data_IF_261221231635
#
_entry.id   IF_261221231635
#
_cell.length_a   1.000
_cell.length_b   1.000
_cell.length_c   1.000
_cell.angle_alpha   90.00
_cell.angle_beta   90.00
_cell.angle_gamma   90.00
#
_symmetry.space_group_name_H-M   'P 1'
#
loop_
_entity.id
_entity.type
_entity.pdbx_description
1 polymer ?
#
# COMPACT_ATOMS: atom_id res chain seq x y z
N UNK A 1 -29.40 33.79 38.81
CA UNK A 1 -28.26 34.22 37.72
C UNK A 1 -27.10 33.20 37.66
N UNK A 2 -27.48 32.17 37.16
CA UNK A 2 -26.21 30.85 36.74
C UNK A 2 -26.00 30.10 36.08
N UNK A 3 -27.13 30.33 34.94
CA UNK A 3 -27.10 29.06 33.76
C UNK A 3 -26.70 29.84 32.74
N UNK A 4 -26.28 31.08 32.67
CA UNK A 4 -26.00 31.80 30.99
C UNK A 4 -25.00 31.58 30.17
N UNK A 5 -23.94 30.88 31.17
CA UNK A 5 -22.57 30.43 30.37
C UNK A 5 -22.86 28.98 29.83
N UNK A 6 -24.16 28.55 29.82
CA UNK A 6 -24.22 26.61 29.63
C UNK A 6 -24.27 27.35 27.83
N UNK A 7 -25.08 28.18 27.39
CA UNK A 7 -25.34 27.42 25.70
C UNK A 7 -23.36 28.48 25.29
N UNK A 8 -23.05 29.09 25.91
CA UNK A 8 -21.05 29.96 25.61
C UNK A 8 -20.23 28.42 25.76
N UNK A 9 -20.59 27.76 27.08
CA UNK A 9 -20.05 26.70 26.94
C UNK A 9 -20.06 25.20 25.94
N UNK A 10 -21.62 25.46 25.45
CA UNK A 10 -21.85 24.53 24.37
C UNK A 10 -20.95 24.77 23.08
N UNK A 11 -21.08 25.96 22.83
CA UNK A 11 -20.58 26.80 21.62
C UNK A 11 -19.21 26.23 21.23
N UNK A 12 -18.46 26.84 22.52
CA UNK A 12 -17.30 26.42 22.40
C UNK A 12 -16.89 25.12 21.83
N UNK A 13 -17.20 24.17 22.81
CA UNK A 13 -16.83 22.82 22.96
C UNK A 13 -17.51 22.07 21.10
N UNK A 14 -18.29 22.57 20.65
CA UNK A 14 -19.03 22.14 19.43
C UNK A 14 -17.81 22.82 18.42
N UNK A 15 -17.47 24.00 18.56
CA UNK A 15 -16.37 24.55 17.50
C UNK A 15 -15.20 23.68 17.27
N UNK A 16 -14.67 23.16 18.58
CA UNK A 16 -13.63 22.65 19.08
C UNK A 16 -13.71 21.03 18.53
N UNK A 17 -14.73 20.36 18.37
CA UNK A 17 -14.81 19.31 17.66
C UNK A 17 -14.84 19.29 16.18
N UNK A 18 -15.71 20.38 15.57
CA UNK A 18 -15.60 20.87 14.44
C UNK A 18 -14.01 20.88 13.81
N UNK A 19 -13.18 21.90 14.97
CA UNK A 19 -11.56 21.72 13.95
C UNK A 19 -11.18 20.42 14.32
N UNK A 20 -11.11 19.91 15.12
CA UNK A 20 -10.78 18.40 15.03
C UNK A 20 -10.95 17.59 14.08
N UNK A 21 -12.22 17.66 13.73
CA UNK A 21 -12.44 16.81 12.46
C UNK A 21 -11.98 17.21 10.91
N UNK A 22 -11.58 18.77 11.09
CA UNK A 22 -10.99 19.20 9.74
C UNK A 22 -9.75 18.29 9.55
N UNK A 23 -8.67 18.12 10.31
CA UNK A 23 -7.74 17.84 10.34
C UNK A 23 -7.24 16.16 9.60
N UNK A 24 -8.37 15.39 8.78
CA UNK A 24 -8.26 14.33 9.22
C UNK A 24 -8.12 14.38 7.49
N UNK A 25 -8.47 15.03 6.52
CA UNK A 25 -8.35 15.26 5.06
C UNK A 25 -7.57 14.99 4.38
N UNK A 26 -6.52 16.20 5.26
CA UNK A 26 -5.60 16.53 4.66
C UNK A 26 -4.03 15.32 4.20
N UNK A 27 -4.32 14.34 4.98
CA UNK A 27 -3.06 13.43 5.39
C UNK A 27 -3.72 12.33 4.04
N UNK A 28 -4.48 12.33 3.22
CA UNK A 28 -4.90 10.85 2.03
C UNK A 28 -4.21 11.18 0.76
N UNK A 29 -2.85 12.02 0.45
CA UNK A 29 -1.70 12.37 -0.08
C UNK A 29 -1.06 10.80 -0.73
N UNK A 30 -2.25 9.94 -0.17
CA UNK A 30 -1.61 8.39 -0.12
C UNK A 30 0.09 8.15 -1.52
N UNK A 31 -0.49 8.08 -2.59
CA UNK A 31 0.64 8.24 -3.59
C UNK A 31 0.41 9.42 -4.73
N UNK A 32 1.66 9.70 -5.31
CA UNK A 32 1.79 10.55 -6.45
C UNK A 32 1.85 9.97 -8.02
N UNK A 33 1.30 8.74 -7.68
CA UNK A 33 1.06 8.36 -9.31
C UNK A 33 0.08 8.76 -10.42
N UNK A 34 0.82 9.03 -11.60
CA UNK A 34 -0.40 9.75 -12.39
C UNK A 34 0.40 8.68 -13.84
N UNK A 35 -0.76 8.35 -14.13
CA UNK A 35 -0.57 7.54 -15.81
C UNK A 35 0.42 8.05 -16.51
N UNK A 36 1.34 7.70 -16.51
CA UNK A 36 2.79 8.28 -17.56
C UNK A 36 2.21 7.60 -18.82
N UNK A 37 2.46 6.32 -19.22
CA UNK A 37 2.46 5.78 -20.05
C UNK A 37 0.89 5.18 -20.75
N UNK A 38 0.06 5.12 -21.79
CA UNK A 38 -0.96 4.39 -22.19
C UNK A 38 -0.74 2.92 -22.11
N UNK A 39 -2.04 2.58 -21.92
CA UNK A 39 -2.05 0.72 -21.44
C UNK A 39 -2.28 0.00 -22.86
N UNK A 40 -1.19 -1.02 -22.43
CA UNK A 40 -1.13 -1.82 -23.46
C UNK A 40 -1.47 -3.08 -23.34
N UNK A 41 -2.52 -3.74 -23.86
CA UNK A 41 -3.21 -4.79 -23.27
C UNK A 41 -2.41 -6.45 -23.79
N UNK A 42 -2.22 -7.24 -23.04
CA UNK A 42 -1.00 -8.54 -23.12
C UNK A 42 -2.07 -9.43 -23.06
N UNK A 43 -2.24 -10.33 -23.70
CA UNK A 43 -3.28 -11.32 -23.67
C UNK A 43 -2.14 -12.27 -22.49
N UNK A 44 -2.71 -12.91 -20.98
CA UNK A 44 -1.38 -13.15 -19.89
C UNK A 44 -1.82 -14.99 -20.20
N UNK A 45 -3.00 -15.30 -21.01
CA UNK A 45 -2.85 -16.67 -21.26
C UNK A 45 -1.53 -17.03 -22.00
N UNK A 46 -1.45 -16.56 -23.39
CA UNK A 46 -0.46 -16.58 -24.22
C UNK A 46 0.80 -16.17 -23.73
N UNK A 47 1.30 -15.45 -22.61
CA UNK A 47 2.52 -15.51 -22.05
C UNK A 47 3.26 -16.63 -21.80
N UNK A 48 4.64 -17.10 -21.93
CA UNK A 48 5.71 -17.86 -21.51
C UNK A 48 5.82 -18.04 -20.07
N UNK A 49 5.45 -19.15 -19.65
CA UNK A 49 5.54 -19.78 -17.98
C UNK A 49 6.95 -20.56 -17.81
N UNK A 50 7.46 -20.12 -16.82
CA UNK A 50 8.41 -20.81 -16.01
C UNK A 50 8.43 -21.15 -14.91
N UNK A 51 8.61 -22.38 -14.03
CA UNK A 51 9.03 -22.08 -12.72
C UNK A 51 9.11 -20.42 -11.46
N UNK A 52 8.36 -20.29 -10.76
CA UNK A 52 8.56 -19.26 -10.25
C UNK A 52 9.51 -19.60 -8.83
N UNK A 53 10.32 -18.20 -8.94
CA UNK A 53 11.28 -18.22 -8.13
C UNK A 53 11.41 -18.40 -6.28
N UNK A 54 11.36 -19.82 -5.46
CA UNK A 54 11.65 -19.92 -4.63
C UNK A 54 11.96 -20.61 -4.13
N UNK A 55 12.86 -19.52 -2.60
CA UNK A 55 13.90 -20.35 -2.39
C UNK A 55 13.63 -20.51 -0.47
N UNK A 56 13.68 -21.37 0.27
CA UNK A 56 13.35 -21.47 1.48
C UNK A 56 15.03 -22.29 1.81
N UNK A 57 15.43 -21.35 2.99
CA UNK A 57 16.62 -21.46 3.73
C UNK A 57 16.70 -21.49 5.29
N UNK A 58 17.44 -21.71 6.23
CA UNK A 58 17.20 -21.70 7.30
C UNK A 58 17.79 -19.73 7.79
N UNK A 59 18.18 -19.31 6.46
CA UNK A 59 18.48 -17.70 7.12
C UNK A 59 17.70 -16.83 6.01
N UNK A 60 17.24 -17.19 5.60
CA UNK A 60 16.80 -16.10 4.58
C UNK A 60 15.66 -17.13 3.52
N UNK A 61 14.03 -16.77 3.26
CA UNK A 61 13.26 -16.82 2.24
C UNK A 61 12.85 -16.37 1.05
N UNK A 62 12.69 -16.47 -0.06
CA UNK A 62 12.30 -15.72 -0.90
C UNK A 62 11.15 -16.11 -1.77
N UNK A 63 10.14 -15.55 -2.06
CA UNK A 63 8.73 -16.04 -2.64
C UNK A 63 8.91 -14.65 -4.11
N UNK A 64 8.40 -15.11 -5.54
CA UNK A 64 7.83 -14.09 -6.31
C UNK A 64 6.49 -14.29 -6.22
N UNK A 65 6.52 -12.98 -6.42
CA UNK A 65 4.84 -12.29 -5.51
C UNK A 65 4.05 -12.16 -7.47
N UNK A 66 4.71 -11.75 -8.72
CA UNK A 66 4.04 -11.93 -9.97
C UNK A 66 4.01 -13.09 -10.65
N UNK A 67 3.12 -14.29 -10.40
CA UNK A 67 2.73 -15.37 -10.54
C UNK A 67 1.08 -15.54 -11.04
N UNK A 68 1.27 -16.36 -12.45
CA UNK A 68 -0.50 -17.08 -12.48
C UNK A 68 -0.70 -17.69 -11.49
N UNK A 69 -2.19 -17.90 -11.88
CA UNK A 69 -3.33 -18.97 -11.00
C UNK A 69 -2.79 -20.23 -10.75
N UNK A 70 -1.72 -20.73 -11.17
CA UNK A 70 -1.29 -22.18 -11.50
C UNK A 70 0.19 -21.80 -10.44
N UNK A 71 0.60 -20.79 -9.94
CA UNK A 71 2.04 -20.00 -9.32
C UNK A 71 3.08 -20.37 -10.10
N UNK A 72 3.08 -20.37 -11.26
CA UNK A 72 3.76 -19.88 -12.52
C UNK A 72 4.35 -18.65 -12.81
N UNK A 73 5.75 -18.63 -12.81
CA UNK A 73 6.21 -17.10 -13.09
C UNK A 73 5.66 -16.98 -14.83
N UNK A 74 5.46 -15.93 -14.88
CA UNK A 74 5.21 -15.20 -16.20
C UNK A 74 6.21 -14.34 -17.05
N UNK A 75 7.19 -15.26 -17.56
CA UNK A 75 8.05 -14.56 -18.13
C UNK A 75 8.20 -13.30 -19.30
N UNK A 76 8.90 -12.14 -18.74
CA UNK A 76 8.40 -10.99 -19.56
C UNK A 76 7.97 -10.10 -19.05
N UNK A 77 6.84 -10.90 -17.95
CA UNK A 77 5.72 -9.44 -17.24
C UNK A 77 7.13 -8.56 -16.84
N UNK A 78 6.52 -7.06 -16.84
CA UNK A 78 7.28 -5.79 -16.04
C UNK A 78 6.97 -6.45 -14.29
N UNK A 79 5.97 -6.48 -14.33
CA UNK A 79 6.23 -6.66 -12.25
C UNK A 79 7.19 -7.22 -12.13
N UNK A 80 7.90 -7.90 -12.77
CA UNK A 80 8.80 -9.09 -12.16
C UNK A 80 10.40 -8.40 -11.91
N UNK A 81 10.29 -6.69 -11.33
CA UNK A 81 11.32 -5.55 -10.98
C UNK A 81 10.62 -5.34 -9.53
N UNK A 82 11.69 -4.69 -8.70
CA UNK A 82 12.79 -4.94 -7.97
C UNK A 82 12.91 -6.18 -6.91
N UNK A 83 13.13 -6.47 -6.06
CA UNK A 83 13.54 -7.57 -4.88
C UNK A 83 13.31 -6.93 -3.57
N UNK A 84 11.77 -6.76 -2.98
CA UNK A 84 11.96 -6.12 -1.79
C UNK A 84 12.38 -7.28 -0.81
N UNK A 85 13.18 -6.77 -0.07
CA UNK A 85 13.72 -7.54 1.21
C UNK A 85 13.16 -6.86 2.48
N UNK A 86 12.86 -7.51 3.51
CA UNK A 86 12.27 -7.29 4.76
C UNK A 86 13.40 -8.32 5.83
N UNK A 87 13.90 -7.12 6.97
CA UNK A 87 14.84 -7.72 7.71
C UNK A 87 13.68 -8.56 8.94
N UNK A 88 14.26 -9.87 8.69
CA UNK A 88 13.55 -10.67 9.79
C UNK A 88 13.71 -10.54 11.20
N UNK A 89 14.86 -9.27 11.59
CA UNK A 89 14.87 -9.35 13.13
C UNK A 89 13.62 -7.87 13.56
N UNK A 90 13.41 -6.75 12.13
CA UNK A 90 12.75 -5.50 11.96
C UNK A 90 12.05 -5.39 11.56
N UNK A 91 10.50 -5.91 11.07
CA UNK A 91 9.80 -5.99 9.92
C UNK A 91 9.43 -4.57 9.55
N UNK A 92 9.57 -3.44 9.77
CA UNK A 92 9.22 -2.26 9.35
C UNK A 92 10.57 -1.73 8.99
N UNK A 93 11.97 -2.65 8.62
CA UNK A 93 12.70 -2.10 7.80
C UNK A 93 12.73 -2.63 6.46
N UNK A 94 12.71 -2.08 5.58
CA UNK A 94 12.44 -2.73 4.27
C UNK A 94 13.52 -1.97 3.30
N UNK A 95 13.96 -2.67 2.48
CA UNK A 95 14.61 -2.31 1.38
C UNK A 95 14.15 -2.52 -0.64
N UNK A 96 13.96 -1.85 -1.49
CA UNK A 96 13.35 -2.15 -2.19
C UNK A 96 14.45 -1.96 -3.38
#
# INVERSE_FOLDING_TARGET
MKYYYAPIFVLFFSSLCINAQQNTAADRDFHNEIPDDPYVFVDRSLMPKQEAYNVRRSDYFTTQVNIDAAGMDIVGDAGNEPSLAVDPLNPDRIVI
#
